data_IF_212314890613
#
_entry.id   IF_212314890613
#
_cell.length_a   1.000
_cell.length_b   1.000
_cell.length_c   1.000
_cell.angle_alpha   90.00
_cell.angle_beta   90.00
_cell.angle_gamma   90.00
#
_symmetry.space_group_name_H-M   'P 1'
#
loop_
_entity.id
_entity.type
_entity.pdbx_description
1 polymer ?
#
# COMPACT_ATOMS: atom_id res chain seq x y z
N UNK A 1 2.20 3.40 -6.88
CA UNK A 1 2.11 4.83 -6.27
C UNK A 1 2.95 4.31 -4.56
N UNK A 2 3.81 5.14 -4.38
CA UNK A 2 4.63 5.09 -3.43
C UNK A 2 4.24 6.26 -2.27
N UNK A 3 3.71 5.77 -0.89
CA UNK A 3 3.27 6.79 0.21
C UNK A 3 4.50 6.61 1.50
N UNK A 4 5.04 7.60 1.48
CA UNK A 4 5.97 7.79 2.72
C UNK A 4 5.68 8.67 3.43
N UNK A 5 5.54 8.02 5.01
CA UNK A 5 4.79 8.62 6.19
C UNK A 5 6.02 8.96 7.55
N UNK A 6 6.22 10.34 7.33
CA UNK A 6 7.31 10.79 8.62
C UNK A 6 6.77 10.50 9.93
N UNK A 7 6.27 9.87 10.22
CA UNK A 7 6.02 9.10 11.40
C UNK A 7 4.97 7.96 11.06
N UNK A 8 6.05 6.63 11.82
CA UNK A 8 5.12 5.46 11.26
C UNK A 8 3.78 5.57 12.44
N UNK A 9 2.82 4.68 11.34
CA UNK A 9 1.53 4.57 12.61
C UNK A 9 0.75 3.61 11.94
N UNK A 10 -0.45 3.17 12.40
CA UNK A 10 -1.29 2.46 11.74
C UNK A 10 -1.95 3.41 10.34
N UNK A 11 -1.59 2.45 9.55
CA UNK A 11 -2.59 3.75 8.04
C UNK A 11 -3.95 3.14 7.67
N UNK A 12 -4.84 3.68 7.26
CA UNK A 12 -5.85 3.39 6.62
C UNK A 12 -5.66 3.86 5.27
N UNK A 13 -6.19 3.04 4.32
CA UNK A 13 -6.33 3.05 2.52
C UNK A 13 -7.84 2.76 2.34
N UNK A 14 -8.34 3.94 1.46
CA UNK A 14 -9.96 3.94 1.29
C UNK A 14 -10.02 3.37 -0.36
N UNK A 15 -10.97 2.59 -1.25
CA UNK A 15 -10.93 2.88 -2.17
C UNK A 15 -11.81 3.54 -2.63
N UNK A 16 -12.42 4.41 -1.61
CA UNK A 16 -13.32 5.68 -3.10
C UNK A 16 -13.00 6.29 -3.88
N UNK A 17 -13.41 6.51 -5.07
CA UNK A 17 -13.08 6.62 -6.14
C UNK A 17 -11.59 6.12 -7.03
N UNK A 18 -11.92 5.18 -6.45
CA UNK A 18 -10.63 4.05 -7.05
C UNK A 18 -11.34 3.21 -8.12
N UNK A 19 -10.94 3.45 -9.43
CA UNK A 19 -11.56 3.03 -10.94
C UNK A 19 -10.99 1.89 -11.39
N UNK A 20 -9.95 1.25 -10.18
CA UNK A 20 -9.62 0.02 -11.06
C UNK A 20 -9.12 -0.60 -9.73
N UNK A 21 -8.55 -2.23 -9.53
CA UNK A 21 -8.57 -3.10 -8.76
C UNK A 21 -7.05 -2.54 -8.05
N UNK A 22 -6.30 -2.61 -6.60
CA UNK A 22 -5.39 -2.10 -5.97
C UNK A 22 -4.72 -3.40 -5.71
N UNK A 23 -3.68 -3.63 -5.37
CA UNK A 23 -2.45 -4.44 -4.41
C UNK A 23 -1.91 -3.32 -3.23
N UNK A 24 -1.91 -3.20 -2.65
CA UNK A 24 -1.09 -2.44 -1.01
C UNK A 24 0.08 -3.12 -0.91
N UNK A 25 0.99 -2.68 -0.54
CA UNK A 25 2.24 -3.62 0.17
C UNK A 25 2.68 -2.11 1.21
N UNK A 26 2.55 -2.75 2.26
CA UNK A 26 2.82 -1.80 3.86
C UNK A 26 4.25 -2.09 4.81
N UNK A 27 5.31 -1.58 4.58
CA UNK A 27 6.62 -1.69 5.18
C UNK A 27 6.40 -0.71 6.05
N UNK A 28 7.64 -1.34 7.36
CA UNK A 28 7.78 -0.41 8.24
C UNK A 28 8.95 0.59 7.79
N UNK A 29 9.10 1.49 9.06
CA UNK A 29 10.50 2.18 9.23
C UNK A 29 11.65 2.14 8.33
N UNK A 30 12.03 0.95 8.58
CA UNK A 30 13.09 0.32 7.97
C UNK A 30 13.32 -0.59 6.87
N UNK A 31 12.12 -0.21 6.28
CA UNK A 31 11.68 -0.47 4.69
C UNK A 31 11.04 -2.23 4.56
N UNK A 32 11.07 -2.95 5.91
CA UNK A 32 10.37 -4.65 5.79
C UNK A 32 9.47 -4.39 5.31
N UNK A 33 8.55 -5.74 4.76
CA UNK A 33 7.29 -5.55 4.59
C UNK A 33 6.63 -6.05 5.94
N UNK A 34 5.37 -5.91 6.34
CA UNK A 34 4.55 -5.84 7.62
C UNK A 34 3.60 -6.46 7.18
N UNK A 35 3.11 -5.85 5.98
CA UNK A 35 1.61 -5.97 5.75
C UNK A 35 1.07 -6.12 4.27
N UNK A 36 0.00 -6.47 3.58
CA UNK A 36 -0.18 -6.35 2.38
C UNK A 36 -1.96 -6.42 2.38
N UNK A 37 -2.58 -6.00 1.43
CA UNK A 37 -3.62 -6.16 0.96
C UNK A 37 -4.12 -6.41 -0.54
N UNK A 38 -4.20 -7.07 -0.82
CA UNK A 38 -4.38 -7.99 -2.30
C UNK A 38 -6.10 -7.71 -3.10
N UNK A 39 -5.68 -7.33 -4.13
CA UNK A 39 -6.84 -7.13 -5.05
C UNK A 39 -8.30 -6.26 -4.17
N UNK A 40 -7.65 -5.17 -3.96
CA UNK A 40 -9.05 -4.50 -3.36
C UNK A 40 -9.84 -3.92 -4.50
N UNK A 41 -11.15 -4.21 -3.93
CA UNK A 41 -11.95 -3.99 -5.69
C UNK A 41 -12.06 -2.46 -6.07
N UNK A 42 -12.04 -1.84 -7.21
CA UNK A 42 -12.88 -0.60 -7.24
C UNK A 42 -13.77 -0.29 -6.65
N UNK A 43 -14.08 0.89 -6.85
CA UNK A 43 -15.36 1.61 -6.19
C UNK A 43 -16.56 1.51 -7.19
N UNK A 44 -16.22 1.41 -8.11
CA UNK A 44 -17.26 0.64 -8.78
C UNK A 44 -18.07 -0.54 -8.97
N UNK A 45 -17.39 -1.38 -8.63
CA UNK A 45 -17.82 -2.80 -7.81
C UNK A 45 -18.37 -3.31 -6.98
N UNK A 46 -18.17 -2.03 -5.52
CA UNK A 46 -18.26 -2.70 -4.24
C UNK A 46 -18.70 -1.13 -3.40
N UNK A 47 -19.80 -1.64 -2.93
CA UNK A 47 -20.61 -0.57 -2.10
C UNK A 47 -20.77 -1.10 -0.76
N UNK A 48 -20.30 -0.24 0.30
CA UNK A 48 -19.76 0.76 0.35
C UNK A 48 -18.00 0.80 -0.16
N UNK A 49 -17.32 1.50 -0.64
CA UNK A 49 -15.68 1.27 -1.17
C UNK A 49 -15.64 0.86 -0.11
N UNK A 50 -14.16 -0.15 -0.50
CA UNK A 50 -13.36 -1.20 0.68
C UNK A 50 -12.26 0.22 1.63
N UNK A 51 -12.09 -0.81 2.52
CA UNK A 51 -11.06 0.51 3.06
C UNK A 51 -10.80 -0.96 3.32
N UNK A 52 -8.89 -0.30 4.07
CA UNK A 52 -7.67 -1.42 4.55
C UNK A 52 -6.94 -0.27 5.81
N UNK A 53 -7.19 -1.16 6.62
CA UNK A 53 -6.22 -0.59 8.31
C UNK A 53 -5.31 -1.63 8.63
N UNK A 54 -4.20 -1.20 8.17
CA UNK A 54 -3.04 -1.67 8.88
C UNK A 54 -3.10 -2.21 10.36
N UNK A 55 -2.71 -3.43 10.60
CA UNK A 55 -2.39 -4.01 12.11
C UNK A 55 -1.29 -3.28 12.75
N UNK A 56 -0.01 -2.98 11.79
CA UNK A 56 1.09 -2.76 12.15
C UNK A 56 1.77 -1.03 11.76
N UNK A 57 2.76 -0.75 12.40
CA UNK A 57 3.25 0.52 12.23
C UNK A 57 3.87 0.46 11.23
N UNK A 58 3.41 1.39 10.32
CA UNK A 58 3.55 1.14 8.63
C UNK A 58 4.49 2.95 8.63
N UNK A 59 5.33 2.98 7.46
CA UNK A 59 6.19 3.75 7.46
C UNK A 59 6.12 3.85 5.53
N UNK A 60 5.91 3.05 5.20
CA UNK A 60 6.03 3.76 3.57
C UNK A 60 4.99 2.30 3.18
N UNK A 61 4.24 2.62 1.75
CA UNK A 61 2.97 2.05 1.32
C UNK A 61 3.48 1.83 0.16
N UNK A 62 3.45 1.03 -1.17
CA UNK A 62 3.68 1.20 -2.41
C UNK A 62 1.95 0.46 -2.70
N UNK A 63 1.46 1.40 -3.71
CA UNK A 63 0.15 0.57 -4.28
C UNK A 63 0.59 0.59 -5.95
N UNK A 64 -0.22 -1.08 -6.56
CA UNK A 64 0.20 -0.79 -7.66
C UNK A 64 -1.27 -1.56 -8.31
N UNK A 65 -1.17 -1.53 -9.45
CA UNK A 65 -2.24 -2.10 -10.01
C UNK A 65 -2.52 -3.78 -9.89
N UNK A 66 -3.19 -4.33 -9.36
CA UNK A 66 -4.04 -5.50 -9.52
C UNK A 66 -3.22 -6.56 -10.42
N UNK A 67 -2.28 -7.53 -10.38
CA UNK A 67 -1.81 -8.41 -11.63
C UNK A 67 -0.46 -7.78 -11.59
N UNK A 68 0.49 -6.55 -10.98
CA UNK A 68 1.69 -6.04 -11.98
C UNK A 68 2.56 -6.64 -11.70
N UNK A 69 2.39 -8.02 -10.64
CA UNK A 69 3.79 -9.25 -10.32
C UNK A 69 4.58 -8.24 -9.42
N UNK A 70 4.74 -7.08 -8.73
CA UNK A 70 5.40 -6.22 -8.44
C UNK A 70 5.02 -6.85 -6.30
N UNK A 71 6.10 -7.72 -6.21
CA UNK A 71 6.80 -7.85 -4.74
C UNK A 71 8.11 -7.38 -4.51
N UNK A 72 8.30 -7.06 -2.79
CA UNK A 72 9.09 -6.39 -2.58
C UNK A 72 9.15 -7.14 -0.90
N UNK A 73 9.88 -7.48 -0.24
CA UNK A 73 10.09 -8.06 0.60
C UNK A 73 10.89 -6.79 1.62
N UNK A 74 11.42 -6.23 1.08
CA UNK A 74 12.29 -4.96 1.96
C UNK A 74 12.56 -3.69 0.68
N UNK A 75 11.87 -2.54 0.90
CA UNK A 75 12.79 -1.58 0.17
C UNK A 75 14.17 -1.09 0.16
N UNK A 76 14.68 -1.23 -1.09
CA UNK A 76 16.32 -1.00 -1.48
C UNK A 76 16.52 0.60 -1.06
N UNK A 77 16.37 1.51 -0.65
CA UNK A 77 16.70 2.54 -0.73
C UNK A 77 18.22 3.26 -1.14
N UNK A 78 19.15 2.35 -1.81
CA UNK A 78 20.29 2.92 -1.76
C UNK A 78 20.08 2.78 -4.02
N UNK A 79 19.22 2.12 -4.11
CA UNK A 79 18.58 1.84 -5.78
C UNK A 79 17.37 2.95 -5.70
N UNK A 80 16.28 3.24 -4.71
CA UNK A 80 15.36 3.87 -4.77
C UNK A 80 15.61 5.29 -5.08
N UNK A 81 15.66 6.02 -5.79
CA UNK A 81 15.68 7.43 -5.99
C UNK A 81 15.02 8.49 -5.28
N UNK A 82 14.44 8.19 -4.19
CA UNK A 82 12.92 8.85 -3.38
C UNK A 82 13.09 10.53 -3.07
N UNK A 83 14.51 11.29 -3.76
CA UNK A 83 14.21 12.06 -3.51
C UNK A 83 14.16 13.37 -4.58
#
# INVERSE_FOLDING_TARGET
MLFVFDTPGAQGFWMKDTLIPLDMYFYDSEGMLVDRALNMRPDTEVSPPMQYVSQKLVGYVIEVAQGSGFYARKLDFNHCNLR
#
